data_IF_560656385992
#
_entry.id   IF_560656385992
#
_cell.length_a   1.000
_cell.length_b   1.000
_cell.length_c   1.000
_cell.angle_alpha   90.00
_cell.angle_beta   90.00
_cell.angle_gamma   90.00
#
_symmetry.space_group_name_H-M   'P 1'
#
loop_
_entity.id
_entity.type
_entity.pdbx_description
1 polymer ?
#
# COMPACT_ATOMS: atom_id res chain seq x y z
N UNK A 1 -5.96 9.00 -23.57
CA UNK A 1 -6.56 9.93 -22.30
C UNK A 1 -7.08 8.87 -21.26
N UNK A 2 -5.96 8.98 -20.37
CA UNK A 2 -6.60 7.84 -19.11
C UNK A 2 -7.72 8.54 -18.29
N UNK A 3 -8.65 7.96 -17.54
CA UNK A 3 -9.65 8.10 -17.31
C UNK A 3 -9.62 8.84 -15.80
N UNK A 4 -8.51 8.29 -15.11
CA UNK A 4 -7.48 8.69 -14.15
C UNK A 4 -6.64 10.01 -14.22
N UNK A 5 -6.57 10.92 -15.37
CA UNK A 5 -5.39 11.86 -15.58
C UNK A 5 -4.81 12.84 -14.67
N UNK A 6 -6.60 13.17 -13.93
CA UNK A 6 -6.84 13.96 -12.85
C UNK A 6 -6.98 13.64 -11.45
N UNK A 7 -6.59 12.69 -11.41
CA UNK A 7 -6.83 11.88 -10.20
C UNK A 7 -5.74 11.72 -9.32
N UNK A 8 -5.28 11.35 -8.14
CA UNK A 8 -4.28 11.23 -7.08
C UNK A 8 -3.44 10.49 -8.05
N UNK A 9 -1.94 11.03 -7.74
CA UNK A 9 -0.69 9.84 -8.23
C UNK A 9 0.15 10.25 -7.00
N UNK A 10 0.09 8.89 -6.55
CA UNK A 10 1.01 8.83 -5.12
C UNK A 10 1.99 7.86 -5.50
N UNK A 11 3.14 8.32 -4.97
CA UNK A 11 4.47 7.63 -5.56
C UNK A 11 5.36 7.21 -4.08
N UNK A 12 5.20 5.86 -3.81
CA UNK A 12 6.54 5.11 -2.35
C UNK A 12 7.59 4.30 -3.16
N UNK A 13 9.09 4.86 -2.90
CA UNK A 13 9.91 4.21 -2.51
C UNK A 13 9.85 3.21 -1.32
N UNK A 14 9.85 1.76 -1.94
CA UNK A 14 10.17 0.90 -0.52
C UNK A 14 11.03 0.88 0.25
N UNK A 15 12.29 1.02 -0.53
CA UNK A 15 13.46 0.82 -0.13
C UNK A 15 14.05 2.22 1.04
N UNK A 16 12.95 3.11 0.58
CA UNK A 16 13.22 4.76 1.46
C UNK A 16 12.50 4.00 3.13
N UNK A 17 11.34 3.07 2.77
CA UNK A 17 10.52 3.41 4.14
C UNK A 17 11.10 2.27 5.12
N UNK A 18 11.25 2.23 6.66
CA UNK A 18 11.57 0.97 7.07
C UNK A 18 10.63 0.03 6.80
N UNK A 19 10.92 -1.58 7.16
CA UNK A 19 10.38 -2.85 6.85
C UNK A 19 8.94 -2.86 7.55
N UNK A 20 9.15 -2.44 8.99
CA UNK A 20 8.33 -2.17 10.14
C UNK A 20 7.39 -1.43 10.06
N UNK A 21 7.57 -0.30 9.08
CA UNK A 21 6.65 1.03 8.80
C UNK A 21 6.08 0.72 7.37
N UNK A 22 6.83 -0.05 6.36
CA UNK A 22 5.75 -0.27 5.33
C UNK A 22 4.48 -0.45 5.17
N UNK A 23 4.30 -1.82 6.28
CA UNK A 23 2.64 -1.92 6.23
C UNK A 23 1.89 -1.03 6.39
N UNK A 24 1.93 -0.28 7.65
CA UNK A 24 1.16 0.65 8.35
C UNK A 24 1.36 2.20 7.44
N UNK A 25 2.25 2.16 6.81
CA UNK A 25 2.60 3.20 5.53
C UNK A 25 1.30 3.00 4.54
N UNK A 26 1.48 2.06 3.85
CA UNK A 26 0.77 1.23 2.40
C UNK A 26 -0.65 1.20 3.22
N UNK A 27 -1.10 0.16 4.06
CA UNK A 27 -2.29 0.15 4.78
C UNK A 27 -3.50 0.81 5.92
N UNK A 28 -2.33 2.16 6.72
CA UNK A 28 -2.92 2.66 7.36
C UNK A 28 -3.30 1.95 8.64
N UNK A 29 -3.66 2.56 9.71
CA UNK A 29 -3.80 1.82 10.91
C UNK A 29 -4.34 2.46 11.99
N UNK A 30 -5.62 1.70 12.55
CA UNK A 30 -6.32 1.71 13.82
C UNK A 30 -5.46 2.40 14.94
N UNK A 31 -6.26 2.75 15.81
CA UNK A 31 -5.77 3.85 16.72
C UNK A 31 -5.85 2.41 18.16
N UNK A 32 -4.64 2.24 18.39
CA UNK A 32 -4.34 1.22 19.55
C UNK A 32 -3.59 0.48 18.72
N UNK A 33 -3.56 -0.11 17.07
CA UNK A 33 -3.00 -1.22 16.43
C UNK A 33 -1.86 -2.01 16.73
N UNK A 34 -0.78 -0.52 17.39
CA UNK A 34 0.84 -1.16 18.30
C UNK A 34 0.91 -0.14 19.09
N UNK A 35 2.09 -0.23 19.65
CA UNK A 35 2.79 0.82 20.59
C UNK A 35 2.79 2.31 20.10
N UNK A 36 2.22 3.26 20.50
CA UNK A 36 2.55 4.90 19.58
C UNK A 36 1.65 5.05 18.40
N UNK A 37 0.33 3.98 18.37
CA UNK A 37 -0.92 4.42 17.72
C UNK A 37 -2.19 5.02 18.18
N UNK A 38 -1.70 6.22 18.69
CA UNK A 38 -2.44 7.48 19.18
C UNK A 38 -3.83 7.89 18.29
N UNK A 39 -3.63 7.33 17.27
CA UNK A 39 -4.68 8.25 16.19
C UNK A 39 -4.88 7.07 15.13
N UNK A 40 -6.10 7.22 14.49
CA UNK A 40 -6.40 5.98 13.44
C UNK A 40 -5.69 7.04 11.89
N UNK A 41 -4.68 6.64 11.00
CA UNK A 41 -3.93 6.81 9.81
C UNK A 41 -4.68 6.10 8.59
N UNK A 42 -4.69 6.82 7.93
CA UNK A 42 -5.36 6.97 6.71
C UNK A 42 -4.03 5.89 5.61
N UNK A 43 -3.63 4.91 5.02
CA UNK A 43 -2.52 4.03 4.19
C UNK A 43 -2.98 4.81 2.77
N UNK A 44 -1.68 4.72 2.18
CA UNK A 44 -1.24 5.29 1.12
C UNK A 44 -2.22 4.64 -0.14
N UNK A 45 -3.09 3.39 -0.10
CA UNK A 45 -3.99 2.72 -0.83
C UNK A 45 -5.11 3.72 -1.13
N UNK A 46 -5.62 3.86 0.45
CA UNK A 46 -6.92 4.44 0.73
C UNK A 46 -6.67 6.28 0.28
N UNK A 47 -5.48 6.97 0.20
CA UNK A 47 -4.94 8.65 -0.10
C UNK A 47 -5.02 8.43 -2.00
N UNK A 48 -4.86 7.07 -2.38
CA UNK A 48 -4.62 6.66 -4.10
C UNK A 48 -5.92 6.33 -4.76
N UNK A 49 -7.06 6.85 -3.77
CA UNK A 49 -8.30 5.99 -4.31
C UNK A 49 -8.55 6.26 -5.26
N UNK A 50 -9.43 6.11 -6.84
CA UNK A 50 -9.62 6.48 -8.07
C UNK A 50 -9.14 6.80 -8.50
N UNK A 51 -7.15 6.53 -8.19
CA UNK A 51 -5.82 7.44 -8.90
C UNK A 51 -5.35 5.88 -9.04
N UNK A 52 -4.04 6.34 -8.98
CA UNK A 52 -2.68 5.60 -9.65
C UNK A 52 -1.58 5.86 -8.49
N UNK A 53 -1.08 4.52 -7.71
CA UNK A 53 -0.09 4.03 -6.64
C UNK A 53 1.12 3.58 -7.48
N UNK A 54 2.18 4.51 -7.57
CA UNK A 54 3.30 3.90 -7.46
C UNK A 54 4.21 3.27 -6.87
N UNK A 55 4.92 2.37 -7.20
CA UNK A 55 5.67 1.28 -6.08
C UNK A 55 7.08 0.99 -6.96
N UNK A 56 7.83 2.07 -6.32
CA UNK A 56 9.19 1.87 -6.54
C UNK A 56 9.91 1.19 -5.99
N UNK A 57 11.17 0.43 -5.91
CA UNK A 57 11.80 -0.75 -5.74
C UNK A 57 11.14 -1.99 -5.17
N UNK A 58 9.84 -2.57 -5.65
CA UNK A 58 9.22 -3.60 -4.75
C UNK A 58 9.64 -4.98 -4.42
N UNK A 59 10.90 -5.36 -4.77
CA UNK A 59 11.67 -6.33 -4.55
C UNK A 59 11.81 -5.73 -2.94
N UNK A 60 12.02 -4.94 -2.68
CA UNK A 60 12.45 -4.48 -0.80
C UNK A 60 11.06 -4.39 -0.35
N UNK A 61 9.97 -4.86 -0.47
CA UNK A 61 8.90 -4.97 0.15
C UNK A 61 8.84 -6.53 0.83
N UNK A 62 8.45 -6.65 1.85
CA UNK A 62 8.28 -7.85 2.91
C UNK A 62 7.12 -8.56 2.26
N UNK A 63 7.80 -10.74 2.26
CA UNK A 63 6.75 -11.27 1.86
C UNK A 63 5.26 -11.36 2.57
N UNK A 64 5.14 -10.83 3.89
CA UNK A 64 3.80 -10.80 4.43
C UNK A 64 3.20 -9.61 4.12
N UNK A 65 3.65 -8.36 3.74
CA UNK A 65 2.83 -7.00 2.73
C UNK A 65 2.62 -7.54 1.83
N UNK A 66 3.83 -8.45 0.94
CA UNK A 66 2.90 -8.58 -0.81
C UNK A 66 1.94 -9.69 -0.50
N UNK A 67 1.67 -10.29 0.07
CA UNK A 67 -0.03 -11.31 0.56
C UNK A 67 -0.82 -10.36 0.80
N UNK A 68 -0.71 -9.01 1.12
CA UNK A 68 -1.54 -8.24 1.54
C UNK A 68 -2.05 -7.29 0.64
N UNK A 69 -1.18 -7.07 -0.43
CA UNK A 69 -1.26 -6.44 -1.35
C UNK A 69 -1.90 -7.42 -2.40
N UNK A 70 -1.80 -8.90 -2.81
CA UNK A 70 -2.23 -9.25 -3.55
C UNK A 70 -3.46 -9.59 -3.17
N UNK A 71 -4.16 -9.54 -2.20
CA UNK A 71 -5.10 -9.55 -1.96
C UNK A 71 -6.09 -8.14 -2.47
N UNK A 72 -5.44 -7.07 -2.23
CA UNK A 72 -6.05 -5.59 -2.35
C UNK A 72 -6.16 -5.52 -4.45
N UNK A 73 -5.16 -6.22 -4.87
CA UNK A 73 -5.64 -6.57 -5.92
C UNK A 73 -6.37 -7.46 -6.79
N UNK A 74 -6.72 -8.68 -5.78
CA UNK A 74 -7.49 -9.38 -6.60
C UNK A 74 -8.81 -8.44 -6.08
N UNK A 75 -9.46 -8.50 -4.93
CA UNK A 75 -10.55 -7.68 -4.23
C UNK A 75 -10.83 -6.42 -4.05
N UNK A 76 -9.92 -5.48 -4.47
CA UNK A 76 -9.76 -4.30 -4.19
C UNK A 76 -10.48 -3.61 -2.59
N UNK A 77 -9.80 -4.41 -1.98
CA UNK A 77 -10.07 -4.15 -0.79
C UNK A 77 -9.03 -4.40 0.28
N UNK A 78 -8.79 -3.91 1.50
CA UNK A 78 -7.56 -4.13 2.66
C UNK A 78 -8.05 -4.28 4.17
N UNK A 79 -7.14 -4.22 5.05
CA UNK A 79 -8.44 -4.09 6.03
C UNK A 79 -6.65 -3.05 6.61
N UNK A 80 -6.98 -2.19 7.66
CA UNK A 80 -5.96 -0.85 8.08
C UNK A 80 -5.37 -2.63 9.19
N UNK A 81 -3.93 -2.00 9.70
CA UNK A 81 -3.25 -2.83 10.33
C UNK A 81 -4.01 -2.52 12.17
N UNK A 82 -4.46 -3.49 12.76
CA UNK A 82 -5.56 -3.40 13.81
C UNK A 82 -7.35 -3.28 13.35
N UNK A 83 -7.49 -3.42 12.15
CA UNK A 83 -8.86 -2.82 11.76
C UNK A 83 -9.28 -4.08 11.63
N UNK A 84 -10.61 -4.27 11.50
CA UNK A 84 -11.37 -5.38 11.68
C UNK A 84 -12.23 -4.69 10.16
N UNK A 85 -12.80 -3.24 10.13
CA UNK A 85 -13.70 -3.14 8.53
C UNK A 85 -13.06 -3.18 7.29
N UNK A 86 -12.91 -3.35 6.40
CA UNK A 86 -12.56 -3.56 5.34
C UNK A 86 -12.88 -2.29 4.28
N UNK A 87 -12.18 -1.69 3.86
CA UNK A 87 -11.93 -0.52 3.24
C UNK A 87 -11.29 -0.78 2.10
N UNK A 88 -12.84 -0.83 1.02
CA UNK A 88 -12.53 -0.78 -0.25
C UNK A 88 -11.89 0.18 -1.31
N UNK A 89 -11.08 0.16 -2.61
CA UNK A 89 -10.12 0.92 -3.17
C UNK A 89 -10.18 1.14 -4.41
N UNK A 90 -10.56 1.77 -5.71
CA UNK A 90 -10.10 1.89 -6.51
C UNK A 90 -8.70 2.04 -7.33
N UNK A 91 -7.85 1.84 -7.54
CA UNK A 91 -6.51 2.19 -7.13
C UNK A 91 -5.41 1.52 -8.31
N UNK A 92 -4.65 2.41 -9.49
CA UNK A 92 -4.36 1.32 -10.31
C UNK A 92 -3.06 1.20 -10.00
N UNK A 93 -2.03 0.10 -9.97
CA UNK A 93 -1.02 -0.17 -9.37
C UNK A 93 0.14 -0.11 -10.44
N UNK A 94 1.03 0.94 -10.30
CA UNK A 94 2.55 0.34 -11.14
C UNK A 94 3.27 0.39 -10.31
N UNK A 95 4.32 -0.62 -10.49
CA UNK A 95 5.55 -1.06 -9.60
C UNK A 95 6.76 -1.17 -10.77
N UNK A 96 7.79 -0.87 -10.04
CA UNK A 96 9.30 -1.01 -10.68
C UNK A 96 10.28 -1.82 -9.63
N UNK A 97 10.63 -1.89 -9.92
CA UNK A 97 12.46 -2.62 -9.00
C UNK A 97 13.30 -2.79 -10.36
N UNK A 98 14.78 -2.66 -9.80
CA UNK A 98 15.72 -3.13 -9.95
C UNK A 98 16.26 -4.32 -9.96
N UNK A 99 16.01 -5.15 -8.90
CA UNK A 99 15.50 -6.51 -8.77
C UNK A 99 15.15 -7.60 -9.41
N UNK A 100 16.00 -8.50 -10.22
CA UNK A 100 15.48 -9.89 -11.19
C UNK A 100 14.28 -10.19 -10.38
N UNK A 101 13.33 -9.85 -10.41
CA UNK A 101 12.32 -11.17 -9.46
C UNK A 101 12.04 -12.03 -9.81
N UNK A 102 12.35 -12.87 -11.08
CA UNK A 102 12.90 -14.47 -11.33
C UNK A 102 13.47 -15.35 -10.76
N UNK A 103 14.34 -14.38 -10.22
CA UNK A 103 16.23 -15.21 -9.48
C UNK A 103 15.33 -15.21 -7.85
N UNK A 104 14.61 -14.98 -7.28
CA UNK A 104 13.73 -14.65 -6.00
C UNK A 104 13.18 -15.46 -5.20
#
# INVERSE_FOLDING_TARGET
HSPRVKAQFIALNMAAIPKDLIESELFGHEKGAFTGANTIRQGRFEQADGGTLFLDEIGDMPLDVQTRLLRVLADGQFYRVGGYAPVKVDVRIIAATHQNLELR
#
